data_IF_550016422248
#
_entry.id   IF_550016422248
#
_cell.length_a   1.000
_cell.length_b   1.000
_cell.length_c   1.000
_cell.angle_alpha   90.00
_cell.angle_beta   90.00
_cell.angle_gamma   90.00
#
_symmetry.space_group_name_H-M   'P 1'
#
loop_
_entity.id
_entity.type
_entity.pdbx_description
1 polymer ?
#
# COMPACT_ATOMS: atom_id res chain seq x y z
N UNK A 1 -76.18 49.72 10.11
CA UNK A 1 -76.62 48.88 10.76
C UNK A 1 -75.64 48.65 12.08
N UNK A 2 -75.42 49.40 12.69
CA UNK A 2 -75.41 49.12 14.23
C UNK A 2 -73.76 48.70 14.97
N UNK A 3 -72.57 49.45 14.88
CA UNK A 3 -72.27 50.11 16.61
C UNK A 3 -71.95 48.67 17.29
N UNK A 4 -70.86 48.52 17.98
CA UNK A 4 -70.65 48.94 19.50
C UNK A 4 -69.08 48.70 19.84
N UNK A 5 -67.85 50.23 20.00
CA UNK A 5 -67.26 49.88 21.40
C UNK A 5 -66.65 49.22 21.69
N UNK A 6 -65.56 49.38 22.28
CA UNK A 6 -64.89 50.66 23.31
C UNK A 6 -63.66 50.09 23.46
N UNK A 7 -62.98 51.45 23.74
CA UNK A 7 -61.77 52.04 24.59
C UNK A 7 -60.83 50.91 25.56
N UNK A 8 -59.78 51.08 25.61
CA UNK A 8 -59.22 52.51 25.96
C UNK A 8 -57.23 52.66 25.74
N UNK A 9 -56.46 52.95 26.06
CA UNK A 9 -55.08 53.16 26.77
C UNK A 9 -54.38 51.88 27.57
N UNK A 10 -53.22 52.21 27.15
CA UNK A 10 -52.02 51.38 27.65
C UNK A 10 -50.75 52.01 26.95
N UNK A 11 -49.88 52.92 27.16
CA UNK A 11 -48.61 53.03 26.75
C UNK A 11 -47.60 52.10 28.15
N UNK A 12 -46.65 51.91 27.23
CA UNK A 12 -45.69 51.16 27.81
C UNK A 12 -44.52 50.62 26.99
N UNK A 13 -43.66 52.24 26.86
CA UNK A 13 -42.20 51.99 26.21
C UNK A 13 -41.21 51.29 26.51
N UNK A 14 -40.84 50.27 25.95
CA UNK A 14 -39.53 49.35 26.07
C UNK A 14 -38.81 48.91 25.16
N UNK A 15 -37.61 49.58 24.42
CA UNK A 15 -36.56 49.58 24.42
C UNK A 15 -36.03 48.54 24.36
N UNK A 16 -35.20 47.25 23.58
CA UNK A 16 -35.13 46.00 24.24
C UNK A 16 -34.09 45.28 22.65
N UNK A 17 -32.81 45.57 22.32
CA UNK A 17 -32.07 45.41 21.27
C UNK A 17 -31.61 43.91 22.04
N UNK A 18 -32.14 43.35 21.26
CA UNK A 18 -32.14 41.32 21.39
C UNK A 18 -31.08 40.86 20.74
N UNK A 19 -29.37 41.17 20.62
CA UNK A 19 -28.31 40.42 20.01
C UNK A 19 -28.76 39.08 20.12
N UNK A 20 -29.34 38.01 19.55
CA UNK A 20 -29.11 36.60 19.52
C UNK A 20 -27.81 36.30 19.07
N UNK A 21 -26.95 36.46 20.17
CA UNK A 21 -25.86 35.49 19.85
C UNK A 21 -25.97 34.08 19.94
N UNK A 22 -26.49 33.32 18.64
CA UNK A 22 -26.23 32.02 18.73
C UNK A 22 -24.38 31.59 19.46
N UNK A 23 -24.29 31.22 20.18
CA UNK A 23 -23.44 30.42 20.82
C UNK A 23 -23.46 29.02 20.58
N UNK A 24 -23.25 28.95 18.65
CA UNK A 24 -22.15 27.58 18.29
C UNK A 24 -21.50 27.23 19.23
N UNK A 25 -21.63 26.42 19.61
CA UNK A 25 -21.58 25.33 20.78
C UNK A 25 -20.56 24.62 19.73
N UNK A 26 -19.20 24.76 19.77
CA UNK A 26 -17.71 23.69 19.28
C UNK A 26 -17.85 22.36 19.55
N UNK A 27 -17.81 22.02 18.25
CA UNK A 27 -17.81 20.39 18.45
C UNK A 27 -16.43 19.79 18.99
N UNK A 28 -17.31 19.53 20.87
CA UNK A 28 -16.64 18.80 21.89
C UNK A 28 -15.34 17.75 21.23
N UNK A 29 -13.80 18.23 21.10
CA UNK A 29 -12.86 17.38 20.58
C UNK A 29 -12.97 16.27 21.99
N UNK A 30 -13.94 15.27 21.70
CA UNK A 30 -13.76 14.22 22.85
C UNK A 30 -12.49 13.43 21.97
N UNK A 31 -11.84 13.34 23.10
CA UNK A 31 -10.22 12.76 23.14
C UNK A 31 -10.50 11.25 22.78
N UNK A 32 -9.98 10.99 21.82
CA UNK A 32 -9.51 9.78 21.16
C UNK A 32 -9.46 8.31 22.52
N UNK A 33 -9.62 7.40 22.65
CA UNK A 33 -9.16 6.30 23.43
C UNK A 33 -7.64 6.31 23.77
N UNK A 34 -7.69 6.22 25.02
CA UNK A 34 -6.11 6.01 24.76
C UNK A 34 -5.44 5.30 24.18
N UNK A 35 -4.37 5.99 23.26
CA UNK A 35 -3.43 4.70 22.72
C UNK A 35 -2.83 3.82 23.96
N UNK A 36 -3.20 2.36 23.64
CA UNK A 36 -2.48 1.55 24.54
C UNK A 36 -0.84 1.54 23.82
N UNK A 37 0.06 2.01 24.81
CA UNK A 37 1.34 1.61 23.79
C UNK A 37 1.88 0.27 23.81
N UNK A 38 1.17 -0.83 24.57
CA UNK A 38 1.58 -2.06 24.16
C UNK A 38 1.53 -2.87 23.20
N UNK A 39 0.73 -2.78 22.02
CA UNK A 39 1.11 -2.80 20.56
C UNK A 39 2.20 -2.09 19.91
N UNK A 40 2.80 -1.39 20.10
CA UNK A 40 3.52 -0.08 19.60
C UNK A 40 5.13 -0.77 20.27
N UNK A 41 5.27 -0.58 21.28
CA UNK A 41 5.89 -1.57 22.32
C UNK A 41 6.59 -3.10 21.82
N UNK A 42 5.64 -3.91 21.73
CA UNK A 42 5.82 -4.94 21.34
C UNK A 42 6.33 -4.90 19.54
N UNK A 43 5.67 -4.24 18.90
CA UNK A 43 6.39 -3.72 17.56
C UNK A 43 7.82 -3.44 17.78
N UNK A 44 7.95 -2.85 18.24
CA UNK A 44 9.36 -2.06 18.54
C UNK A 44 10.21 -3.09 19.25
N UNK A 45 10.11 -4.01 19.96
CA UNK A 45 10.53 -4.94 20.58
C UNK A 45 11.44 -6.28 19.63
N UNK A 46 9.95 -6.28 18.57
CA UNK A 46 9.98 -7.17 17.34
C UNK A 46 11.06 -6.36 16.33
N UNK A 47 10.84 -5.72 16.50
CA UNK A 47 11.69 -4.87 15.53
C UNK A 47 13.28 -5.22 15.28
N UNK A 48 14.17 -4.45 16.99
CA UNK A 48 15.04 -4.62 17.46
C UNK A 48 15.36 -6.22 16.85
N UNK A 49 14.24 -7.18 17.63
CA UNK A 49 15.59 -8.56 17.73
C UNK A 49 15.32 -8.72 16.53
N UNK A 50 14.52 -8.56 15.42
CA UNK A 50 14.42 -8.46 13.88
C UNK A 50 15.69 -8.36 13.54
N UNK A 51 15.98 -7.01 13.69
CA UNK A 51 17.60 -5.99 13.20
C UNK A 51 18.64 -6.86 13.75
N UNK A 52 18.40 -7.61 15.17
CA UNK A 52 19.89 -8.13 15.63
C UNK A 52 19.84 -9.88 14.77
N UNK A 53 19.20 -10.34 14.74
CA UNK A 53 18.91 -11.43 13.79
C UNK A 53 19.61 -11.58 12.06
N UNK A 54 18.88 -10.61 11.65
CA UNK A 54 19.50 -10.00 10.67
C UNK A 54 20.54 -9.87 9.94
N UNK A 55 21.61 -9.21 11.22
CA UNK A 55 22.77 -8.46 11.05
C UNK A 55 23.90 -9.45 11.27
N UNK A 56 23.35 -11.14 12.03
CA UNK A 56 24.18 -12.56 12.49
C UNK A 56 25.14 -12.74 11.93
N UNK A 57 26.13 -12.95 11.57
CA UNK A 57 27.25 -13.99 10.84
C UNK A 57 27.32 -13.73 9.42
N UNK A 58 26.65 -13.86 8.67
CA UNK A 58 26.77 -13.93 7.53
C UNK A 58 25.79 -12.92 6.50
N UNK A 59 25.54 -11.64 6.75
CA UNK A 59 24.75 -11.10 6.75
C UNK A 59 24.74 -10.29 5.50
N UNK A 60 23.77 -10.81 4.30
CA UNK A 60 23.89 -10.34 2.68
C UNK A 60 23.46 -9.13 3.56
N UNK A 61 23.91 -7.50 2.23
CA UNK A 61 23.58 -6.33 2.05
C UNK A 61 22.11 -6.39 2.03
N UNK A 62 21.46 -7.19 1.15
CA UNK A 62 19.97 -6.90 1.50
C UNK A 62 19.40 -7.07 3.11
N UNK A 63 20.14 -8.32 4.15
CA UNK A 63 19.56 -8.55 5.17
C UNK A 63 20.01 -7.39 6.51
N UNK A 64 21.55 -6.27 5.86
CA UNK A 64 21.54 -5.41 6.10
C UNK A 64 20.96 -3.80 5.95
N UNK A 65 20.28 -4.06 5.16
CA UNK A 65 19.29 -2.97 4.61
C UNK A 65 18.46 -3.17 5.39
N UNK A 66 17.66 -4.36 5.43
CA UNK A 66 17.03 -4.78 6.24
C UNK A 66 16.42 -4.68 7.64
N UNK A 67 17.67 -4.69 8.11
CA UNK A 67 18.23 -4.65 9.16
C UNK A 67 17.49 -3.29 9.93
N UNK A 68 18.69 -2.27 8.94
CA UNK A 68 18.79 -0.81 8.99
C UNK A 68 17.16 -0.62 8.74
N UNK A 69 16.52 -0.51 8.35
CA UNK A 69 14.71 -0.47 8.28
C UNK A 69 13.91 -1.01 9.44
N UNK A 70 14.41 -1.82 9.94
CA UNK A 70 13.84 -2.47 11.43
C UNK A 70 14.31 -1.51 12.69
N UNK A 71 15.53 -1.12 12.36
CA UNK A 71 16.37 0.11 13.14
C UNK A 71 15.34 1.03 13.38
N UNK A 72 15.35 1.69 11.80
CA UNK A 72 14.54 3.01 11.93
C UNK A 72 12.96 2.80 12.06
N UNK A 73 12.47 1.25 12.42
CA UNK A 73 11.19 1.66 12.37
C UNK A 73 10.78 1.72 14.21
N UNK A 74 12.21 0.94 14.99
CA UNK A 74 12.23 1.14 15.80
C UNK A 74 12.37 2.57 17.12
N UNK A 75 13.36 2.88 16.46
CA UNK A 75 13.69 4.56 16.55
C UNK A 75 12.36 5.69 16.53
N UNK A 76 11.43 4.84 15.20
CA UNK A 76 10.46 5.96 15.20
C UNK A 76 9.63 5.89 16.33
N UNK A 77 9.44 4.66 16.51
CA UNK A 77 8.01 4.32 17.23
C UNK A 77 8.45 4.88 18.50
N UNK A 78 9.92 4.31 19.35
CA UNK A 78 10.30 4.87 20.31
C UNK A 78 9.78 6.69 20.36
N UNK A 79 10.45 7.13 19.72
CA UNK A 79 10.25 8.17 19.62
C UNK A 79 8.48 9.18 19.62
N UNK A 80 7.97 8.44 19.24
CA UNK A 80 6.17 8.84 18.99
C UNK A 80 6.11 8.41 20.25
N UNK A 81 5.91 7.19 20.71
CA UNK A 81 5.50 6.67 22.00
C UNK A 81 6.34 7.93 23.53
N UNK A 82 7.34 8.27 23.40
CA UNK A 82 7.82 9.54 24.28
C UNK A 82 7.69 10.80 24.18
N UNK A 83 6.70 11.27 22.95
CA UNK A 83 6.09 12.29 23.08
C UNK A 83 4.86 12.73 23.94
N UNK A 84 5.04 14.14 24.44
CA UNK A 84 3.79 14.60 25.17
C UNK A 84 2.55 14.25 24.42
N UNK A 85 1.54 14.47 25.50
CA UNK A 85 0.59 14.23 24.58
C UNK A 85 -0.39 15.34 23.51
N UNK A 86 0.26 16.12 23.50
CA UNK A 86 0.27 17.72 22.49
C UNK A 86 0.35 16.83 21.60
N UNK A 87 1.25 16.24 20.96
CA UNK A 87 1.88 15.51 19.93
C UNK A 87 1.32 14.34 19.50
N UNK A 88 0.72 13.42 20.22
CA UNK A 88 -0.18 12.28 20.28
C UNK A 88 -1.15 12.11 18.55
N UNK A 89 -1.74 12.91 18.62
CA UNK A 89 -2.25 13.13 16.98
C UNK A 89 -1.33 12.51 15.86
N UNK A 90 -0.38 13.73 15.79
CA UNK A 90 0.43 13.98 14.29
C UNK A 90 1.13 12.66 14.59
N UNK A 91 1.82 12.17 16.27
CA UNK A 91 2.94 11.32 16.07
C UNK A 91 1.48 9.76 15.47
N UNK A 92 0.66 9.96 15.93
CA UNK A 92 0.01 8.61 15.78
C UNK A 92 -0.37 8.87 13.75
N UNK A 93 -0.22 10.18 13.33
CA UNK A 93 -0.59 10.09 11.52
C UNK A 93 0.49 9.90 10.94
N UNK A 94 1.83 10.19 11.46
CA UNK A 94 2.97 9.25 11.15
C UNK A 94 3.37 7.95 11.48
N UNK A 95 2.95 7.34 12.15
CA UNK A 95 2.79 5.99 12.31
C UNK A 95 2.26 5.28 11.66
N UNK A 96 1.03 5.72 11.21
CA UNK A 96 -0.07 5.01 10.36
C UNK A 96 0.69 5.30 8.95
N UNK A 97 1.21 6.09 8.55
CA UNK A 97 1.72 6.74 6.76
C UNK A 97 3.23 5.85 7.06
N UNK A 98 4.07 5.45 8.32
CA UNK A 98 5.02 4.59 8.07
C UNK A 98 4.39 3.16 7.62
N UNK A 99 3.85 3.03 8.65
CA UNK A 99 3.80 1.30 8.50
C UNK A 99 2.56 1.42 7.40
N UNK A 100 1.96 2.00 6.79
CA UNK A 100 1.26 2.00 5.35
C UNK A 100 1.90 1.90 4.47
N UNK A 101 3.63 2.64 4.49
CA UNK A 101 4.64 2.22 3.34
C UNK A 101 5.61 1.36 3.97
N UNK A 102 6.04 0.82 4.80
CA UNK A 102 7.23 0.07 5.36
C UNK A 102 6.36 -1.42 5.23
N UNK A 103 4.86 -1.83 5.09
CA UNK A 103 4.92 -3.06 4.99
C UNK A 103 5.05 -3.27 3.77
N UNK A 104 4.36 -2.70 2.21
CA UNK A 104 4.53 -2.92 1.00
C UNK A 104 5.97 -2.89 0.76
N UNK A 105 7.01 -1.84 1.50
CA UNK A 105 7.97 -2.40 0.85
C UNK A 105 9.11 -3.55 1.81
N UNK A 106 8.34 -4.06 3.02
CA UNK A 106 9.30 -5.15 3.55
C UNK A 106 8.64 -6.41 2.66
N UNK A 107 7.65 -5.92 2.23
CA UNK A 107 7.28 -7.81 1.38
C UNK A 107 7.56 -7.12 0.08
N UNK A 108 8.02 -6.39 -0.70
CA UNK A 108 8.92 -6.48 -1.83
C UNK A 108 10.12 -6.45 -2.23
N UNK A 109 11.21 -6.17 -1.07
CA UNK A 109 12.90 -5.81 -0.60
C UNK A 109 12.85 -7.17 0.09
N UNK A 110 12.18 -7.68 0.87
CA UNK A 110 12.45 -8.28 1.72
C UNK A 110 12.33 -9.81 2.11
N UNK A 111 10.93 -9.93 0.85
CA UNK A 111 10.60 -11.39 0.51
C UNK A 111 11.55 -12.28 0.31
N UNK A 112 12.32 -12.89 1.17
CA UNK A 112 13.00 -14.26 1.04
C UNK A 112 12.47 -15.52 1.90
N UNK A 113 11.53 -15.79 1.73
CA UNK A 113 10.61 -16.78 2.26
C UNK A 113 10.66 -16.77 4.13
N UNK A 114 11.71 -16.21 4.19
CA UNK A 114 11.95 -16.15 6.08
C UNK A 114 10.72 -16.01 6.79
N UNK A 115 10.45 -16.75 7.99
CA UNK A 115 9.10 -16.79 8.57
C UNK A 115 9.36 -15.55 9.48
N UNK A 116 10.76 -14.65 9.88
CA UNK A 116 10.79 -13.16 10.54
C UNK A 116 10.70 -12.61 9.93
N UNK A 117 10.50 -12.27 8.67
CA UNK A 117 9.62 -11.51 7.96
C UNK A 117 8.03 -11.41 7.88
N UNK A 118 7.24 -12.37 7.70
CA UNK A 118 6.11 -13.18 7.52
C UNK A 118 5.35 -12.38 9.12
N UNK A 119 6.17 -12.46 9.90
CA UNK A 119 6.15 -12.24 10.99
C UNK A 119 6.05 -10.68 11.49
N UNK A 120 6.76 -9.97 10.75
CA UNK A 120 6.96 -8.30 10.48
C UNK A 120 5.38 -8.16 9.95
N UNK A 121 5.58 -8.41 8.70
CA UNK A 121 4.16 -7.95 8.21
C UNK A 121 2.68 -7.88 9.05
N UNK A 122 2.52 -9.30 9.51
CA UNK A 122 1.29 -9.59 10.23
C UNK A 122 1.36 -8.49 11.67
N UNK A 123 2.65 -8.36 12.78
CA UNK A 123 2.69 -7.68 13.31
C UNK A 123 2.46 -5.68 12.84
N UNK A 124 3.23 -5.46 11.94
CA UNK A 124 2.59 -4.14 11.70
C UNK A 124 1.26 -3.96 10.70
N UNK A 125 0.63 -5.16 10.13
CA UNK A 125 -0.85 -5.13 10.32
C UNK A 125 -1.73 -5.23 11.11
N UNK A 126 -1.09 -5.52 12.37
CA UNK A 126 -2.10 -5.85 13.46
C UNK A 126 -1.67 -4.63 14.26
N UNK A 127 -0.91 -3.92 14.15
CA UNK A 127 -0.61 -2.61 14.62
C UNK A 127 -1.43 -1.27 14.25
N UNK A 128 -1.33 -1.31 12.91
CA UNK A 128 -2.38 -0.31 11.69
C UNK A 128 -3.68 -0.70 12.39
N UNK A 129 -4.15 -2.42 12.34
CA UNK A 129 -5.39 -2.56 12.43
C UNK A 129 -6.03 -2.14 14.05
N UNK A 130 -5.07 -1.90 14.98
CA UNK A 130 -5.71 -1.84 16.17
C UNK A 130 -5.32 -0.20 16.35
N UNK A 131 -4.91 0.62 16.04
CA UNK A 131 -4.55 2.06 15.79
C UNK A 131 -6.13 2.69 15.10
N UNK A 132 -7.22 1.43 14.50
CA UNK A 132 -8.41 1.83 14.26
C UNK A 132 -8.19 3.49 13.23
N UNK A 133 -7.41 3.70 11.92
CA UNK A 133 -7.13 4.43 11.37
C UNK A 133 -8.60 5.16 10.98
N UNK A 134 -8.52 6.46 11.66
CA UNK A 134 -9.58 6.78 10.68
C UNK A 134 -8.87 7.79 9.39
N UNK A 135 -8.92 7.61 8.75
CA UNK A 135 -8.62 8.36 7.83
C UNK A 135 -9.50 9.46 7.30
N UNK A 136 -9.27 10.92 7.32
CA UNK A 136 -10.06 12.28 7.01
C UNK A 136 -10.48 11.76 5.25
N UNK A 137 -12.05 11.99 4.88
CA UNK A 137 -12.13 11.86 3.71
C UNK A 137 -11.40 12.78 3.11
N UNK A 138 -10.59 12.12 2.30
CA UNK A 138 -9.68 12.83 1.04
C UNK A 138 -10.30 14.17 0.49
N UNK A 139 -9.92 15.43 0.44
CA UNK A 139 -10.55 16.61 -0.42
C UNK A 139 -10.58 16.38 -1.95
N UNK A 140 -11.85 16.78 -3.00
CA UNK A 140 -12.11 16.12 -3.97
C UNK A 140 -10.42 16.64 -4.70
N UNK A 141 -9.70 17.30 -4.77
CA UNK A 141 -8.77 17.57 -5.72
C UNK A 141 -7.61 16.47 -5.25
N UNK A 142 -7.28 16.08 -3.76
CA UNK A 142 -6.36 15.20 -3.64
C UNK A 142 -6.76 14.05 -3.97
N UNK A 143 -7.83 14.10 -3.92
CA UNK A 143 -8.38 12.14 -4.46
C UNK A 143 -7.74 12.15 -5.32
N UNK A 144 -8.42 12.79 -6.86
CA UNK A 144 -8.04 12.82 -8.33
C UNK A 144 -6.44 12.52 -8.57
N UNK A 145 -6.08 12.92 -8.03
CA UNK A 145 -4.01 13.12 -7.78
C UNK A 145 -3.68 11.79 -7.42
N UNK A 146 -4.65 11.46 -6.54
CA UNK A 146 -4.09 9.97 -5.88
C UNK A 146 -4.73 8.96 -7.06
N UNK A 147 -5.99 8.80 -7.52
CA UNK A 147 -6.70 8.57 -8.35
C UNK A 147 -5.71 8.23 -9.94
N UNK A 148 -5.32 9.58 -10.49
CA UNK A 148 -4.45 9.61 -11.72
C UNK A 148 -3.08 8.94 -11.57
N UNK A 149 -2.73 8.96 -10.35
CA UNK A 149 -1.27 8.32 -9.81
C UNK A 149 -1.28 6.69 -9.79
N UNK A 150 -2.28 6.85 -9.19
CA UNK A 150 -3.16 5.13 -8.60
C UNK A 150 -2.81 4.68 -10.51
N UNK A 151 -3.81 5.13 -11.26
CA UNK A 151 -4.44 4.36 -12.58
C UNK A 151 -3.29 4.97 -13.61
N UNK A 152 -2.25 5.34 -13.19
CA UNK A 152 -0.79 5.90 -14.27
C UNK A 152 0.03 4.80 -13.78
N UNK A 153 0.32 4.20 -12.81
CA UNK A 153 1.67 3.28 -12.32
C UNK A 153 0.88 2.06 -12.43
N UNK A 154 -0.67 1.64 -12.40
CA UNK A 154 -0.81 0.20 -12.71
C UNK A 154 -1.18 0.01 -14.17
N UNK A 155 -1.48 0.85 -15.38
CA UNK A 155 -1.53 1.15 -16.74
C UNK A 155 -0.07 0.99 -17.18
N UNK A 156 0.86 1.62 -16.49
CA UNK A 156 2.18 1.47 -16.73
C UNK A 156 2.89 -0.35 -15.93
N UNK A 157 2.39 -0.73 -15.09
CA UNK A 157 2.16 -2.25 -14.73
C UNK A 157 2.06 -3.14 -15.65
N UNK A 158 0.89 -2.81 -16.34
CA UNK A 158 0.32 -3.87 -17.68
C UNK A 158 1.37 -3.70 -18.44
N UNK A 159 1.52 -2.27 -18.91
CA UNK A 159 2.64 -2.69 -20.07
C UNK A 159 3.84 -2.90 -19.68
N UNK A 160 4.06 -2.98 -18.89
CA UNK A 160 5.58 -3.54 -17.87
C UNK A 160 5.60 -4.68 -18.24
N UNK A 161 4.29 -5.10 -18.07
CA UNK A 161 4.22 -7.52 -17.50
C UNK A 161 4.45 -7.11 -19.64
N UNK A 162 3.41 -6.39 -20.49
CA UNK A 162 3.29 -6.80 -21.68
C UNK A 162 5.00 -6.83 -22.60
N UNK A 163 5.41 -5.96 -22.29
CA UNK A 163 7.18 -5.36 -22.45
C UNK A 163 7.70 -6.96 -22.01
N UNK A 164 7.86 -7.64 -20.38
CA UNK A 164 8.77 -8.34 -20.30
C UNK A 164 8.27 -9.26 -20.75
N UNK A 165 7.16 -9.59 -20.92
CA UNK A 165 6.31 -11.41 -21.80
C UNK A 165 6.67 -11.31 -23.21
N UNK A 166 7.14 -10.08 -24.02
CA UNK A 166 8.12 -10.30 -25.28
C UNK A 166 9.09 -10.56 -25.39
N UNK A 167 9.90 -9.67 -24.18
CA UNK A 167 11.12 -10.05 -24.05
C UNK A 167 11.68 -11.23 -23.30
N UNK A 168 10.56 -12.13 -22.65
CA UNK A 168 10.69 -13.75 -22.39
C UNK A 168 10.35 -14.82 -23.38
N UNK A 169 9.70 -13.95 -24.87
CA UNK A 169 9.39 -15.07 -25.85
C UNK A 169 10.57 -15.18 -26.64
N UNK A 170 11.09 -13.78 -27.04
CA UNK A 170 12.42 -13.27 -27.60
C UNK A 170 13.48 -13.56 -27.42
N UNK A 171 13.73 -13.73 -25.70
CA UNK A 171 14.84 -15.06 -25.14
C UNK A 171 14.71 -16.16 -25.54
N UNK A 172 13.32 -16.76 -25.62
CA UNK A 172 13.27 -18.45 -26.10
C UNK A 172 12.87 -18.68 -27.05
N UNK A 173 12.82 -17.96 -27.78
CA UNK A 173 12.46 -18.08 -29.35
C UNK A 173 13.54 -17.82 -30.44
N UNK A 174 14.73 -16.73 -30.12
CA UNK A 174 15.07 -15.96 -31.01
C UNK A 174 16.27 -17.19 -31.39
N UNK A 175 16.95 -17.37 -32.82
CA UNK A 175 17.71 -17.80 -32.97
C UNK A 175 19.00 -17.52 -33.64
N UNK A 176 19.12 -15.90 -32.97
CA UNK A 176 20.27 -15.04 -32.49
C UNK A 176 20.84 -14.78 -31.34
N UNK A 177 22.10 -15.27 -31.54
CA UNK A 177 22.42 -15.16 -29.59
C UNK A 177 22.61 -13.56 -29.62
N UNK A 178 22.71 -12.84 -30.13
CA UNK A 178 22.32 -11.50 -29.49
C UNK A 178 21.09 -10.78 -29.08
N UNK A 179 20.31 -11.59 -29.57
CA UNK A 179 18.79 -11.32 -29.68
C UNK A 179 18.24 -11.95 -28.60
N UNK A 180 18.91 -13.13 -28.62
CA UNK A 180 18.46 -13.71 -27.10
C UNK A 180 18.93 -13.44 -25.63
N UNK A 181 20.21 -12.82 -25.53
CA UNK A 181 20.83 -12.53 -24.78
C UNK A 181 20.52 -11.46 -24.12
N UNK A 182 20.55 -10.48 -25.55
CA UNK A 182 19.79 -8.57 -25.19
C UNK A 182 18.39 -9.07 -24.42
N UNK A 183 17.56 -9.83 -24.48
CA UNK A 183 16.66 -10.53 -24.31
C UNK A 183 16.38 -10.25 -22.33
N UNK A 184 17.43 -11.23 -22.12
CA UNK A 184 17.47 -11.68 -20.82
C UNK A 184 18.42 -10.42 -20.41
N UNK A 185 19.58 -9.82 -20.36
CA UNK A 185 19.99 -8.66 -19.73
C UNK A 185 18.74 -7.39 -19.91
N UNK A 186 18.17 -6.86 -20.89
CA UNK A 186 16.94 -6.12 -20.78
C UNK A 186 15.78 -6.09 -19.89
N UNK A 187 15.89 -7.57 -19.62
CA UNK A 187 14.49 -8.08 -18.52
C UNK A 187 15.20 -7.63 -17.44
N UNK A 188 15.80 -8.24 -17.12
CA UNK A 188 17.02 -8.23 -15.35
C UNK A 188 17.02 -6.69 -15.02
N UNK A 189 17.66 -5.44 -16.20
CA UNK A 189 17.74 -4.29 -16.32
C UNK A 189 16.17 -3.26 -16.03
N UNK A 190 14.80 -3.90 -16.70
CA UNK A 190 13.67 -3.60 -16.45
C UNK A 190 13.44 -3.84 -15.03
N UNK A 191 13.57 -4.91 -14.56
CA UNK A 191 13.54 -5.53 -13.34
C UNK A 191 13.82 -4.83 -12.09
N UNK A 192 14.91 -4.54 -12.05
CA UNK A 192 15.39 -3.72 -11.00
C UNK A 192 15.24 -2.33 -11.01
N UNK A 193 15.31 -1.23 -12.40
CA UNK A 193 14.85 -0.29 -12.39
C UNK A 193 13.29 0.56 -12.33
N UNK A 194 12.52 -0.34 -12.81
CA UNK A 194 11.33 0.14 -13.70
C UNK A 194 9.90 -0.65 -12.65
N UNK A 195 9.92 -1.97 -12.96
CA UNK A 195 9.08 -2.98 -12.68
C UNK A 195 9.05 -2.66 -10.96
N UNK A 196 10.55 -2.67 -10.27
CA UNK A 196 10.84 -3.16 -8.21
C UNK A 196 9.76 -1.51 -7.53
N UNK A 197 10.61 -0.34 -8.78
CA UNK A 197 10.09 1.07 -8.33
C UNK A 197 8.53 0.83 -8.48
N UNK A 198 7.78 0.64 -9.60
CA UNK A 198 6.23 0.54 -10.25
C UNK A 198 5.45 -0.31 -9.38
N UNK A 199 5.52 -1.60 -8.58
CA UNK A 199 5.43 -2.23 -7.42
C UNK A 199 4.58 -1.81 -6.45
N UNK A 200 5.72 -0.72 -5.81
CA UNK A 200 6.04 -0.52 -4.81
C UNK A 200 4.93 1.18 -4.33
N UNK A 201 5.27 1.61 -5.96
CA UNK A 201 4.27 2.95 -6.03
C UNK A 201 3.03 2.48 -6.24
N UNK A 202 2.61 1.43 -6.84
CA UNK A 202 1.05 0.94 -7.39
C UNK A 202 0.50 0.02 -5.84
N UNK A 203 1.02 -0.47 -4.91
CA UNK A 203 0.93 -0.66 -3.70
C UNK A 203 0.11 0.10 -2.55
N UNK A 204 1.34 0.73 -2.66
CA UNK A 204 1.20 2.51 -1.61
C UNK A 204 0.44 3.41 -2.18
N UNK A 205 0.12 4.02 -3.54
CA UNK A 205 -1.28 4.34 -3.77
C UNK A 205 -2.43 3.43 -3.86
N UNK A 206 -2.50 2.55 -3.98
CA UNK A 206 -3.94 1.57 -4.40
C UNK A 206 -4.46 1.76 -3.03
N UNK A 207 -3.36 1.66 -1.42
CA UNK A 207 -3.60 1.40 -0.22
C UNK A 207 -4.43 2.97 0.24
N UNK A 208 -3.77 3.95 -0.11
CA UNK A 208 -4.03 5.37 -0.05
C UNK A 208 -5.02 5.53 -0.77
N UNK A 209 -5.65 5.00 -1.30
CA UNK A 209 -7.22 5.44 -2.58
C UNK A 209 -7.82 4.83 -1.64
N UNK A 210 -7.56 3.30 -1.42
CA UNK A 210 -8.73 2.21 -0.80
C UNK A 210 -8.65 2.36 0.67
N UNK A 211 -7.82 3.38 1.64
CA UNK A 211 -8.35 3.66 2.83
C UNK A 211 -8.67 5.13 2.66
N UNK A 212 -8.49 5.73 1.85
CA UNK A 212 -8.82 7.32 1.98
C UNK A 212 -10.74 7.52 1.46
N UNK A 213 -10.90 6.45 0.48
CA UNK A 213 -12.22 6.72 -0.27
C UNK A 213 -13.80 5.77 0.62
N UNK A 214 -14.28 6.25 0.09
CA UNK A 214 -15.29 5.59 0.98
C UNK A 214 -16.04 3.95 1.00
N UNK A 215 -14.88 3.80 0.24
CA UNK A 215 -15.64 2.20 -0.69
C UNK A 215 -14.59 1.24 0.64
N UNK A 216 -13.40 1.68 1.28
CA UNK A 216 -12.83 0.43 2.38
C UNK A 216 -12.45 -0.71 1.78
N UNK A 217 -10.85 -1.07 2.14
CA UNK A 217 -10.22 -2.01 2.09
C UNK A 217 -11.36 -3.09 1.57
N UNK A 218 -11.86 -3.58 2.85
CA UNK A 218 -12.51 -5.07 3.65
C UNK A 218 -14.09 -4.87 3.03
N UNK A 219 -14.57 -3.80 2.71
CA UNK A 219 -15.99 -3.42 2.23
C UNK A 219 -16.75 -4.26 0.96
N UNK A 220 -15.70 -4.57 0.05
CA UNK A 220 -15.64 -4.96 -1.27
C UNK A 220 -14.59 -6.47 -1.49
N UNK A 221 -15.27 -7.38 -1.63
CA UNK A 221 -14.40 -8.33 -1.97
C UNK A 221 -13.68 -8.49 -3.39
N UNK A 222 -14.30 -7.68 -3.99
CA UNK A 222 -13.31 -7.50 -5.75
C UNK A 222 -12.16 -6.87 -5.49
N UNK A 223 -12.08 -5.69 -4.32
CA UNK A 223 -10.90 -4.66 -4.01
C UNK A 223 -9.72 -5.55 -3.51
N UNK A 224 -10.62 -6.32 -2.34
CA UNK A 224 -9.83 -7.38 -1.72
C UNK A 224 -8.65 -8.76 -2.98
N UNK A 225 -9.47 -8.97 -3.49
CA UNK A 225 -8.78 -10.01 -4.69
C UNK A 225 -7.62 -9.12 -5.70
N UNK A 226 -8.14 -7.71 -6.06
CA UNK A 226 -7.12 -7.28 -6.73
C UNK A 226 -5.96 -6.76 -5.76
N UNK A 227 -5.97 -6.51 -4.38
CA UNK A 227 -4.84 -6.34 -3.68
C UNK A 227 -4.62 -7.64 -3.53
N UNK A 228 -5.02 -8.65 -3.41
CA UNK A 228 -4.33 -10.44 -3.21
C UNK A 228 -3.51 -10.50 -4.45
N UNK A 229 -4.15 -10.15 -5.33
CA UNK A 229 -3.60 -10.25 -6.81
C UNK A 229 -2.42 -9.35 -6.95
N UNK A 230 -2.37 -8.10 -6.31
CA UNK A 230 -1.31 -7.33 -6.22
C UNK A 230 -0.27 -7.63 -5.61
N UNK A 231 -0.08 -8.62 -4.73
CA UNK A 231 0.46 -8.82 -4.02
C UNK A 231 1.08 -10.40 -4.13
N UNK A 232 0.78 -11.11 -4.90
CA UNK A 232 0.66 -12.45 -5.37
C UNK A 232 1.78 -12.21 -6.58
N UNK A 233 1.66 -11.61 -7.69
CA UNK A 233 2.45 -11.16 -8.64
C UNK A 233 3.62 -10.80 -8.26
N UNK A 234 4.36 -9.99 -6.89
CA UNK A 234 5.55 -9.44 -6.68
C UNK A 234 6.08 -10.95 -5.88
N UNK A 235 5.34 -12.05 -4.92
CA UNK A 235 5.91 -12.43 -4.28
C UNK A 235 6.55 -13.42 -5.78
N UNK A 236 5.84 -13.83 -6.11
CA UNK A 236 6.31 -14.81 -7.33
C UNK A 236 7.36 -14.38 -8.16
N UNK A 237 7.41 -13.24 -8.64
CA UNK A 237 8.74 -12.49 -8.92
C UNK A 237 9.99 -12.80 -8.18
N UNK A 238 10.27 -12.60 -6.77
CA UNK A 238 10.89 -13.05 -6.44
C UNK A 238 12.15 -14.26 -7.08
N UNK A 239 11.04 -15.57 -7.28
CA UNK A 239 11.74 -16.81 -7.77
C UNK A 239 12.11 -16.44 -9.31
N UNK A 240 11.31 -15.71 -9.82
CA UNK A 240 11.61 -15.27 -11.38
C UNK A 240 13.06 -14.34 -11.29
N UNK A 241 12.86 -13.65 -10.62
CA UNK A 241 14.44 -13.00 -11.05
C UNK A 241 15.65 -14.10 -10.93
N UNK A 242 15.31 -14.94 -10.59
CA UNK A 242 16.58 -15.77 -10.11
C UNK A 242 16.65 -16.51 -11.41
N UNK A 243 15.57 -16.83 -11.70
CA UNK A 243 15.61 -17.59 -13.24
C UNK A 243 15.68 -16.86 -14.76
N UNK A 244 15.29 -15.43 -14.58
CA UNK A 244 16.19 -14.48 -15.22
C UNK A 244 17.64 -14.62 -15.01
N UNK A 245 17.87 -14.19 -13.70
CA UNK A 245 19.66 -14.40 -13.73
C UNK A 245 20.70 -15.51 -14.36
N UNK A 246 19.76 -16.74 -14.26
CA UNK A 246 20.32 -17.66 -13.94
C UNK A 246 20.11 -17.86 -16.33
N UNK A 247 18.88 -17.55 -16.70
CA UNK A 247 19.08 -17.51 -18.28
C UNK A 247 20.36 -16.46 -18.89
N UNK A 248 20.19 -15.16 -18.23
CA UNK A 248 21.22 -14.22 -18.46
C UNK A 248 22.69 -14.87 -18.12
N UNK A 249 22.86 -15.87 -17.50
CA UNK A 249 24.21 -16.46 -17.01
C UNK A 249 24.56 -17.47 -18.18
N UNK A 250 23.35 -18.73 -18.51
CA UNK A 250 23.58 -19.38 -19.90
C UNK A 250 23.72 -18.89 -20.83
N UNK A 251 23.06 -18.13 -21.49
CA UNK A 251 23.20 -17.59 -22.23
C UNK A 251 24.16 -16.67 -22.72
N UNK A 252 25.23 -16.43 -21.39
CA UNK A 252 26.63 -16.07 -22.17
C UNK A 252 27.61 -16.39 -23.06
N UNK A 253 27.14 -18.34 -23.19
CA UNK A 253 27.70 -19.01 -24.40
C UNK A 253 26.88 -18.57 -25.44
N UNK A 254 27.26 -18.32 -26.41
CA UNK A 254 26.59 -18.75 -27.30
C UNK A 254 26.27 -20.04 -28.27
N UNK A 255 26.38 -20.64 -27.08
CA UNK A 255 26.32 -22.74 -27.53
C UNK A 255 25.01 -22.52 -26.23
N UNK A 256 25.04 -22.02 -25.37
CA UNK A 256 23.98 -22.13 -24.50
C UNK A 256 22.71 -21.97 -24.32
N UNK A 257 21.62 -22.42 -24.74
CA UNK A 257 20.05 -22.60 -24.99
C UNK A 257 19.42 -22.32 -23.80
N UNK A 258 18.18 -21.80 -23.86
CA UNK A 258 17.78 -21.42 -22.55
C UNK A 258 16.93 -22.61 -22.26
N UNK A 259 16.44 -23.43 -22.72
CA UNK A 259 15.72 -25.17 -22.56
C UNK A 259 14.15 -24.94 -21.63
N UNK A 260 14.44 -25.72 -20.73
CA UNK A 260 12.77 -25.78 -20.16
C UNK A 260 12.14 -24.72 -19.58
N UNK A 261 13.68 -23.86 -19.05
CA UNK A 261 13.87 -22.76 -18.00
C UNK A 261 13.28 -21.56 -18.90
N UNK A 262 13.89 -21.39 -20.01
CA UNK A 262 13.04 -20.09 -20.83
C UNK A 262 11.84 -20.23 -21.35
N UNK A 263 11.43 -21.61 -21.21
CA UNK A 263 9.85 -21.75 -21.47
C UNK A 263 8.71 -21.58 -20.10
N UNK A 264 9.47 -22.03 -18.89
CA UNK A 264 9.08 -21.76 -17.77
C UNK A 264 8.86 -20.26 -17.29
N UNK A 265 9.81 -19.49 -17.85
CA UNK A 265 9.74 -17.74 -17.53
C UNK A 265 9.14 -17.29 -18.52
N UNK A 266 8.70 -17.76 -20.04
CA UNK A 266 7.30 -17.20 -20.71
C UNK A 266 6.33 -17.66 -19.95
N UNK A 267 5.87 -19.07 -19.48
CA UNK A 267 4.69 -19.11 -19.11
C UNK A 267 4.30 -18.14 -17.74
N UNK A 268 4.94 -18.17 -17.24
CA UNK A 268 5.25 -17.49 -15.59
C UNK A 268 4.80 -15.68 -16.31
N UNK A 269 5.80 -15.01 -17.21
CA UNK A 269 4.85 -14.00 -17.89
C UNK A 269 3.32 -13.91 -18.31
N UNK A 270 2.97 -14.98 -18.78
CA UNK A 270 1.70 -14.62 -19.72
C UNK A 270 1.14 -14.90 -18.42
N UNK A 271 1.36 -16.19 -17.47
CA UNK A 271 0.03 -15.86 -16.32
C UNK A 271 0.53 -14.28 -15.33
N UNK A 272 0.95 -13.70 -15.81
CA UNK A 272 1.09 -12.39 -15.00
C UNK A 272 0.04 -11.46 -15.78
N UNK A 273 0.43 -11.80 -16.97
CA UNK A 273 -0.25 -10.47 -17.90
C UNK A 273 -1.76 -10.93 -17.93
N UNK A 274 -2.30 -12.21 -17.31
CA UNK A 274 -3.51 -12.29 -17.73
C UNK A 274 -4.30 -12.23 -16.19
N UNK A 275 -3.31 -12.19 -15.11
CA UNK A 275 -3.65 -12.20 -13.82
C UNK A 275 -4.03 -10.66 -13.69
N UNK A 276 -3.22 -9.65 -14.54
CA UNK A 276 -3.17 -8.01 -14.32
C UNK A 276 -4.11 -8.10 -15.01
N UNK A 277 -4.41 -8.56 -16.71
CA UNK A 277 -6.17 -7.92 -16.62
C UNK A 277 -6.94 -8.59 -16.70
N UNK A 278 -7.31 -9.62 -15.17
CA UNK A 278 -8.03 -10.08 -14.77
C UNK A 278 -8.38 -9.21 -13.42
N UNK A 279 -7.08 -8.60 -13.25
CA UNK A 279 -7.46 -6.98 -11.93
C UNK A 279 -8.09 -5.92 -12.96
N UNK A 280 -7.80 -5.70 -14.26
CA UNK A 280 -8.28 -4.36 -14.98
C UNK A 280 -9.77 -4.57 -15.26
N UNK A 281 -9.81 -6.19 -15.40
CA UNK A 281 -11.98 -6.64 -15.74
C UNK A 281 -12.37 -6.46 -14.42
N UNK A 282 -12.12 -7.03 -13.27
CA UNK A 282 -12.55 -6.62 -12.44
C UNK A 282 -12.86 -5.20 -11.60
N UNK A 283 -11.87 -4.16 -12.50
CA UNK A 283 -11.81 -2.36 -12.24
C UNK A 283 -13.24 -1.78 -13.55
N UNK A 284 -13.39 -2.67 -14.20
CA UNK A 284 -14.48 -2.31 -15.16
C UNK A 284 -16.15 -2.97 -14.94
N UNK A 285 -15.85 -4.22 -14.63
CA UNK A 285 -17.26 -5.09 -14.16
C UNK A 285 -18.25 -4.80 -12.91
N UNK A 286 -16.89 -4.73 -12.10
CA UNK A 286 -17.42 -4.03 -10.64
C UNK A 286 -18.67 -5.02 -10.26
N UNK A 287 -18.40 -6.40 -9.65
CA UNK A 287 -19.47 -7.61 -9.74
C UNK A 287 -20.20 -7.19 -8.59
N UNK A 288 -20.17 -6.11 -7.79
CA UNK A 288 -21.27 -5.61 -6.73
C UNK A 288 -21.47 -6.69 -5.97
N UNK A 289 -20.70 -6.99 -4.87
CA UNK A 289 -21.02 -7.58 -3.90
C UNK A 289 -20.06 -7.04 -2.68
N UNK A 290 -20.94 -6.47 -1.77
CA UNK A 290 -20.84 -6.13 0.03
C UNK A 290 -19.54 -7.25 0.79
N UNK A 291 -18.78 -6.76 1.31
CA UNK A 291 -18.34 -8.26 1.88
C UNK A 291 -19.09 -8.43 3.31
N UNK A 292 -19.69 -9.67 3.13
CA UNK A 292 -20.47 -9.50 4.63
C UNK A 292 -19.29 -10.39 5.67
N UNK A 293 -19.28 -9.13 6.46
CA UNK A 293 -18.30 -9.47 7.89
C UNK A 293 -20.13 -9.95 8.25
N UNK A 294 -19.69 -10.64 8.57
CA UNK A 294 -20.88 -11.46 9.96
C UNK A 294 -20.58 -10.64 11.13
N UNK A 295 -21.87 -9.56 11.72
CA UNK A 295 -21.92 -9.79 13.11
C UNK A 295 -22.23 -10.29 13.94
#
# INVERSE_FOLDING_TARGET
MDTHTDTDTGTGTGTGTGTRAEARSAPEHRPGPPQRPAAQLVFAAFSIIAALLLTGGDATPGMLFAAGCYVLAAALIVTCVSLPARFAAPARRTLIVFHLVFIPTQFLFLFVGDLTQVAGMVLGAVAVGRMRPRFPRLRRGTRRVWLVLHVGFSVGWLGLSLAMSLLAIAGATADGHAVRHGAYELMHVFDLAIVIPSVLLSIITGLVVSLGTKWGLIKHWWVLIKFVISLVIPAIATVESSWIEELQRRTRDPAGEPGGLGVALVVCMLVYLALLWTAVALSVVKPGGKTRLRD
#
